data_IF_098189303474
#
_entry.id   IF_098189303474
#
_cell.length_a   1.000
_cell.length_b   1.000
_cell.length_c   1.000
_cell.angle_alpha   90.00
_cell.angle_beta   90.00
_cell.angle_gamma   90.00
#
_symmetry.space_group_name_H-M   'P 1'
#
loop_
_entity.id
_entity.type
_entity.pdbx_description
1 polymer ?
#
# COMPACT_ATOMS: atom_id res chain seq x y z
N UNK A 1 11.96 -4.47 -1.26
CA UNK A 1 13.04 -4.09 -1.29
C UNK A 1 13.88 -2.61 -0.31
N UNK A 2 15.27 -2.63 -0.62
CA UNK A 2 15.70 -2.07 0.39
C UNK A 2 15.85 -0.83 0.11
N UNK A 3 15.83 0.05 1.37
CA UNK A 3 15.22 1.49 1.27
C UNK A 3 16.15 2.32 0.05
N UNK A 4 17.80 1.93 0.07
CA UNK A 4 18.78 2.25 -0.91
C UNK A 4 18.26 2.60 -2.00
N UNK A 5 17.54 1.78 -2.55
CA UNK A 5 16.68 1.43 -3.83
C UNK A 5 15.25 2.43 -3.77
N UNK A 6 14.73 2.41 -3.09
CA UNK A 6 13.26 2.99 -3.02
C UNK A 6 14.02 5.02 -3.31
N UNK A 7 15.27 5.21 -2.59
CA UNK A 7 15.30 6.32 -2.35
C UNK A 7 16.10 6.79 -4.42
N UNK A 8 16.78 5.85 -4.56
CA UNK A 8 17.37 6.31 -5.47
C UNK A 8 16.43 6.23 -6.84
N UNK A 9 15.27 5.27 -6.71
CA UNK A 9 14.47 5.54 -7.61
C UNK A 9 13.67 6.92 -7.45
N UNK A 10 13.34 7.77 -6.06
CA UNK A 10 12.85 8.91 -6.64
C UNK A 10 13.72 9.90 -6.86
N UNK A 11 14.66 9.87 -6.81
CA UNK A 11 15.77 10.80 -7.48
C UNK A 11 15.09 10.84 -8.98
N UNK A 12 15.86 9.56 -9.47
CA UNK A 12 15.13 9.10 -11.35
C UNK A 12 13.85 9.86 -11.40
N UNK A 13 12.94 9.43 -10.40
CA UNK A 13 11.69 9.72 -11.08
C UNK A 13 11.82 11.57 -10.72
N UNK A 14 12.03 11.80 -10.07
CA UNK A 14 12.33 13.60 -9.98
C UNK A 14 12.72 14.09 -11.06
N UNK A 15 13.92 13.87 -11.32
CA UNK A 15 14.81 14.34 -12.79
C UNK A 15 14.34 14.14 -14.08
N UNK A 16 14.02 12.91 -13.66
CA UNK A 16 13.10 12.49 -15.57
C UNK A 16 11.39 13.06 -15.74
N UNK A 17 10.59 13.02 -14.45
CA UNK A 17 9.41 13.19 -14.66
C UNK A 17 8.92 14.33 -14.52
N UNK A 18 9.87 14.92 -12.98
CA UNK A 18 9.86 15.85 -11.98
C UNK A 18 8.42 15.69 -11.34
N UNK A 19 8.51 15.41 -10.43
CA UNK A 19 7.56 14.55 -9.28
C UNK A 19 6.68 16.03 -8.97
N UNK A 20 4.98 15.74 -8.94
CA UNK A 20 4.05 16.74 -8.59
C UNK A 20 3.71 16.49 -7.18
N UNK A 21 3.81 15.37 -6.56
CA UNK A 21 3.10 15.31 -5.30
C UNK A 21 4.07 14.24 -4.64
N UNK A 22 4.52 14.38 -3.91
CA UNK A 22 5.05 13.20 -2.84
C UNK A 22 5.09 13.67 -1.24
N UNK A 23 4.29 12.14 -0.41
CA UNK A 23 3.75 12.32 0.81
C UNK A 23 3.80 10.57 1.70
N UNK A 24 3.81 11.60 2.80
CA UNK A 24 3.53 9.91 3.41
C UNK A 24 2.28 10.16 4.35
N UNK A 25 2.20 8.91 4.18
CA UNK A 25 0.54 8.58 4.44
C UNK A 25 0.90 7.39 5.79
N UNK A 26 -0.16 6.61 6.99
CA UNK A 26 0.12 6.21 7.79
C UNK A 26 -1.04 5.11 7.17
N UNK A 27 -0.54 3.59 6.95
CA UNK A 27 -1.37 2.44 6.62
C UNK A 27 -2.15 2.29 8.28
N UNK A 28 -3.32 2.59 7.95
CA UNK A 28 -4.62 2.15 8.99
C UNK A 28 -5.55 0.88 8.54
N UNK A 29 -5.18 0.30 9.15
CA UNK A 29 -6.29 -1.16 9.08
C UNK A 29 -7.50 -1.56 9.92
N UNK A 30 -8.80 -1.79 9.49
CA UNK A 30 -9.78 -1.73 10.60
C UNK A 30 -9.78 -3.41 11.19
N UNK A 31 -10.05 -3.43 12.55
CA UNK A 31 -9.56 -4.58 12.79
C UNK A 31 -10.87 -5.02 14.12
N UNK A 32 -11.46 -6.20 14.87
CA UNK A 32 -12.78 -6.18 15.82
C UNK A 32 -12.42 -5.11 16.77
N UNK A 33 -10.97 -4.98 16.73
CA UNK A 33 -10.35 -4.24 18.09
C UNK A 33 -10.50 -2.48 17.84
N UNK A 34 -10.54 -2.51 16.75
CA UNK A 34 -10.54 -1.11 16.03
C UNK A 34 -9.58 -0.78 15.51
N UNK A 35 -9.48 0.32 14.67
CA UNK A 35 -8.24 0.88 13.73
C UNK A 35 -6.93 0.64 14.16
N UNK A 36 -6.03 -0.09 13.64
CA UNK A 36 -4.45 -0.10 13.98
C UNK A 36 -3.71 0.37 13.03
N UNK A 37 -2.69 1.16 13.27
CA UNK A 37 -1.64 1.38 12.74
C UNK A 37 -0.56 -0.05 12.12
N UNK A 38 -0.69 -0.45 11.47
CA UNK A 38 0.05 -1.47 10.60
C UNK A 38 1.39 -0.99 9.70
N UNK A 39 1.29 0.31 9.73
CA UNK A 39 2.43 0.50 8.98
C UNK A 39 2.76 1.98 7.81
N UNK A 40 3.21 2.33 6.91
CA UNK A 40 3.69 3.43 6.54
C UNK A 40 3.44 3.05 4.84
N UNK A 41 2.76 4.32 4.11
CA UNK A 41 2.50 4.19 2.29
C UNK A 41 3.33 5.21 2.09
N UNK A 42 4.48 5.49 1.07
CA UNK A 42 5.31 6.43 0.68
C UNK A 42 4.16 6.78 -0.78
N UNK A 43 3.41 7.99 -0.51
CA UNK A 43 2.68 8.51 -2.26
C UNK A 43 3.93 8.81 -3.05
N UNK A 44 3.80 9.04 -4.30
CA UNK A 44 4.46 9.77 -5.13
C UNK A 44 3.49 9.86 -6.28
N UNK A 45 3.29 10.85 -6.96
CA UNK A 45 2.47 11.19 -8.01
C UNK A 45 3.29 11.95 -9.21
N UNK A 46 3.20 11.43 -10.38
CA UNK A 46 4.11 12.37 -11.49
C UNK A 46 3.55 12.07 -13.15
N UNK A 47 3.38 12.93 -13.82
CA UNK A 47 3.22 13.14 -15.64
C UNK A 47 4.33 12.23 -15.94
N UNK A 48 3.75 11.28 -16.96
CA UNK A 48 4.65 10.72 -17.95
C UNK A 48 3.79 10.96 -19.11
N UNK A 49 4.37 10.28 -20.44
CA UNK A 49 4.06 10.54 -21.71
C UNK A 49 2.50 9.62 -22.28
N UNK A 50 2.49 8.61 -21.31
CA UNK A 50 1.28 7.64 -21.07
C UNK A 50 0.16 8.27 -20.09
N UNK A 51 0.48 9.34 -19.39
CA UNK A 51 -0.51 9.92 -18.88
C UNK A 51 0.26 10.28 -16.92
N UNK A 52 -1.24 10.20 -16.31
CA UNK A 52 -0.46 10.36 -14.17
C UNK A 52 -0.29 9.17 -14.35
N UNK A 53 0.49 9.05 -13.25
CA UNK A 53 0.78 7.92 -12.98
C UNK A 53 1.28 8.09 -11.06
N UNK A 54 0.40 7.35 -10.05
CA UNK A 54 0.61 7.42 -8.81
C UNK A 54 1.45 6.16 -8.40
N UNK A 55 2.67 6.38 -7.93
CA UNK A 55 3.08 5.20 -7.48
C UNK A 55 3.59 4.97 -5.71
N UNK A 56 2.73 3.87 -5.31
CA UNK A 56 2.84 3.93 -3.78
C UNK A 56 3.80 3.11 -3.42
N UNK A 57 4.64 3.05 -2.40
CA UNK A 57 5.25 2.03 -1.33
C UNK A 57 4.70 1.43 0.33
N UNK A 58 4.22 0.84 0.31
CA UNK A 58 3.83 0.29 1.13
C UNK A 58 4.93 -0.55 2.09
N UNK A 59 5.04 -0.08 3.47
CA UNK A 59 5.99 -0.63 4.41
C UNK A 59 5.39 -1.12 5.71
N UNK A 60 5.29 -2.19 5.75
CA UNK A 60 4.77 -2.58 7.27
C UNK A 60 6.25 -3.36 7.96
N UNK A 61 5.71 -3.84 9.22
CA UNK A 61 6.34 -4.86 9.92
C UNK A 61 6.21 -6.27 9.57
N UNK A 62 6.39 -7.47 9.25
CA UNK A 62 6.79 -8.82 8.98
C UNK A 62 5.34 -9.11 10.14
N UNK A 63 4.47 -9.40 9.67
CA UNK A 63 3.53 -10.46 11.23
C UNK A 63 4.11 -11.54 10.90
N UNK A 64 5.08 -11.75 12.43
CA UNK A 64 5.55 -12.87 13.00
C UNK A 64 4.89 -14.07 13.49
N UNK A 65 3.63 -13.74 13.81
CA UNK A 65 2.72 -14.74 14.38
C UNK A 65 0.94 -14.18 14.33
N UNK A 66 0.48 -15.24 14.35
CA UNK A 66 -0.98 -14.85 14.12
C UNK A 66 -1.71 -15.96 15.26
N UNK A 67 -2.18 -15.50 16.32
CA UNK A 67 -2.83 -16.11 17.19
C UNK A 67 -4.22 -16.25 17.40
N UNK A 68 -5.18 -17.22 16.90
CA UNK A 68 -6.76 -16.58 16.84
C UNK A 68 -6.89 -17.31 17.90
N UNK A 69 -7.56 -17.00 19.15
CA UNK A 69 -7.76 -17.06 20.54
C UNK A 69 -9.13 -17.86 19.90
N UNK A 70 -9.77 -18.89 19.62
CA UNK A 70 -11.03 -20.05 19.31
C UNK A 70 -11.72 -20.19 20.91
N UNK A 71 -12.53 -19.02 21.52
CA UNK A 71 -13.59 -19.05 22.45
C UNK A 71 -14.57 -20.37 22.37
N UNK A 72 -14.68 -21.51 22.85
CA UNK A 72 -15.80 -22.68 22.86
C UNK A 72 -17.17 -22.34 23.21
N UNK A 73 -17.25 -21.16 24.09
CA UNK A 73 -18.13 -20.42 25.00
C UNK A 73 -19.09 -19.83 24.10
N UNK A 74 -20.49 -20.44 24.42
CA UNK A 74 -21.60 -19.50 23.98
C UNK A 74 -21.53 -18.18 24.72
N UNK A 75 -20.93 -16.96 23.62
CA UNK A 75 -21.25 -15.61 23.27
C UNK A 75 -20.15 -14.87 23.77
N UNK A 76 -19.24 -15.34 23.37
CA UNK A 76 -17.48 -14.89 23.46
C UNK A 76 -16.86 -14.77 22.00
N UNK A 77 -16.83 -13.53 21.29
CA UNK A 77 -15.95 -13.01 20.22
C UNK A 77 -14.62 -13.57 20.50
N UNK A 78 -14.22 -14.16 19.04
CA UNK A 78 -13.04 -14.39 18.95
C UNK A 78 -12.06 -13.53 18.91
N UNK A 79 -10.81 -13.71 19.87
CA UNK A 79 -9.91 -12.17 19.90
C UNK A 79 -8.71 -12.44 19.07
N UNK A 80 -8.00 -12.05 18.21
CA UNK A 80 -7.12 -12.38 17.00
C UNK A 80 -6.33 -11.06 18.00
N UNK A 81 -5.29 -11.25 18.30
CA UNK A 81 -3.76 -11.07 18.12
C UNK A 81 -2.67 -11.15 16.97
N UNK A 82 -2.38 -9.93 16.99
CA UNK A 82 -1.39 -10.13 15.93
C UNK A 82 0.10 -9.87 16.92
N UNK A 83 1.38 -10.79 16.40
CA UNK A 83 2.46 -10.20 17.17
C UNK A 83 3.00 -9.76 15.61
N UNK A 84 3.51 -8.23 15.45
CA UNK A 84 4.39 -7.72 14.57
C UNK A 84 5.86 -7.61 14.86
N UNK A 85 6.77 -7.64 13.77
CA UNK A 85 8.54 -8.06 14.06
C UNK A 85 8.01 -6.60 13.93
N UNK A 86 9.30 -6.32 15.18
CA UNK A 86 9.82 -5.25 15.31
C UNK A 86 11.12 -4.91 14.23
N UNK A 87 12.29 -5.75 13.68
CA UNK A 87 13.55 -5.67 13.04
C UNK A 87 12.91 -6.57 11.35
N UNK A 88 11.85 -6.39 10.99
CA UNK A 88 11.91 -7.00 9.24
C UNK A 88 10.69 -6.57 9.19
N UNK A 89 10.34 -5.32 7.78
CA UNK A 89 9.51 -5.35 7.52
C UNK A 89 9.64 -5.41 6.07
N UNK A 90 8.19 -5.87 5.66
CA UNK A 90 7.55 -6.28 3.56
C UNK A 90 7.53 -4.92 3.49
N UNK A 91 8.06 -4.72 2.15
CA UNK A 91 8.06 -3.66 1.22
C UNK A 91 7.22 -4.00 -0.20
N UNK A 92 6.13 -3.80 0.15
CA UNK A 92 5.02 -3.46 -1.81
C UNK A 92 5.34 -2.10 -2.74
N UNK A 93 5.64 -2.65 -3.53
CA UNK A 93 5.59 -1.15 -4.43
C UNK A 93 4.06 -1.59 -5.21
N UNK A 94 3.49 -0.90 -5.77
CA UNK A 94 2.26 -0.52 -6.56
C UNK A 94 2.11 0.39 -7.66
N UNK A 95 2.22 0.77 -8.61
CA UNK A 95 1.81 1.50 -9.97
C UNK A 95 0.48 1.68 -10.34
N UNK A 96 0.02 3.05 -10.44
CA UNK A 96 -1.58 2.97 -10.48
C UNK A 96 -1.64 3.90 -11.55
N UNK A 97 -2.07 3.78 -12.87
CA UNK A 97 -2.31 5.25 -13.95
C UNK A 97 -3.55 5.63 -13.61
N UNK A 98 -3.74 7.05 -13.83
CA UNK A 98 -4.72 7.83 -13.71
C UNK A 98 -5.53 7.51 -15.43
N UNK A 99 -7.00 7.14 -14.89
CA UNK A 99 -7.60 7.35 -15.34
C UNK A 99 -9.15 7.49 -15.55
N UNK A 100 -9.06 9.08 -16.38
CA UNK A 100 -10.64 9.97 -15.81
C UNK A 100 -11.42 9.37 -16.11
N UNK A 101 -11.90 8.05 -17.36
CA UNK A 101 -13.06 7.42 -17.86
C UNK A 101 -13.23 6.57 -17.18
N UNK A 102 -12.78 6.13 -16.07
CA UNK A 102 -13.07 4.50 -15.19
C UNK A 102 -14.38 4.46 -14.52
N UNK A 103 -15.12 4.20 -15.81
CA UNK A 103 -16.56 3.97 -14.74
C UNK A 103 -17.04 3.30 -13.40
N UNK A 104 -17.79 4.48 -12.67
CA UNK A 104 -17.40 4.28 -11.40
C UNK A 104 -17.92 3.53 -11.24
N UNK A 105 -17.94 2.18 -11.00
CA UNK A 105 -18.41 1.17 -9.98
C UNK A 105 -18.68 1.35 -8.18
N UNK A 106 -20.03 1.61 -8.12
CA UNK A 106 -19.99 2.15 -6.64
C UNK A 106 -19.28 1.45 -5.26
N UNK A 107 -18.28 1.87 -4.57
CA UNK A 107 -17.93 1.49 -3.92
C UNK A 107 -16.61 2.10 -3.14
N UNK A 108 -15.73 2.95 -4.11
CA UNK A 108 -13.98 3.05 -3.73
C UNK A 108 -14.10 4.34 -3.93
N UNK A 109 -13.51 5.26 -2.71
CA UNK A 109 -12.81 6.58 -3.09
C UNK A 109 -11.95 7.04 -3.73
N UNK A 110 -11.30 5.93 -4.55
CA UNK A 110 -10.31 5.76 -5.43
C UNK A 110 -10.34 5.45 -6.80
N UNK A 111 -11.56 5.47 -7.19
CA UNK A 111 -12.41 4.51 -8.45
C UNK A 111 -11.60 5.52 -10.36
N UNK A 112 -10.74 6.14 -10.13
CA UNK A 112 -9.50 7.14 -10.93
C UNK A 112 -8.39 6.34 -11.24
N UNK A 113 -7.65 6.08 -10.02
CA UNK A 113 -6.76 4.72 -10.37
C UNK A 113 -6.30 3.81 -10.54
N UNK A 114 -6.62 3.36 -11.48
CA UNK A 114 -6.04 1.81 -11.94
C UNK A 114 -4.85 1.05 -12.12
N UNK A 115 -4.88 0.01 -11.03
CA UNK A 115 -3.40 -0.57 -10.64
C UNK A 115 -2.62 -1.23 -12.22
N UNK A 116 -1.73 -1.00 -12.28
CA UNK A 116 -0.67 -1.32 -13.38
C UNK A 116 0.00 -2.56 -12.72
N UNK A 117 -0.49 -3.84 -13.14
CA UNK A 117 -0.28 -5.23 -12.34
C UNK A 117 0.97 -5.43 -13.45
N UNK A 118 2.07 -5.84 -12.66
CA UNK A 118 3.28 -5.90 -13.25
C UNK A 118 3.75 -7.21 -13.63
N UNK A 119 2.56 -8.38 -13.76
CA UNK A 119 2.80 -9.54 -14.09
C UNK A 119 2.14 -9.37 -15.59
N UNK A 120 1.85 -8.46 -16.07
CA UNK A 120 1.05 -8.85 -17.36
C UNK A 120 2.25 -7.98 -18.62
N UNK A 121 3.78 -7.70 -17.76
CA UNK A 121 4.89 -7.14 -19.33
C UNK A 121 5.31 -8.77 -19.63
N UNK A 122 4.40 -9.55 -19.48
CA UNK A 122 5.27 -10.85 -20.13
C UNK A 122 4.82 -11.90 -20.97
N UNK A 123 4.39 -11.74 -21.95
CA UNK A 123 3.93 -12.31 -23.17
C UNK A 123 4.70 -12.11 -24.56
#
# INVERSE_FOLDING_TARGET
MQDEKWEALKEELNRKFKVEDSHLEDLIVETADGPIKQGKVEVLIFPTPLGKIKLTRESKPVVLDKKVFYSHQQGKSARTEYKFSETEFSHKIKAYKWDPDASVGAGDDNDEWKEIDAGNFGS
#
